data_IF_087968095872
#
_entry.id   IF_087968095872
#
_cell.length_a   1.000
_cell.length_b   1.000
_cell.length_c   1.000
_cell.angle_alpha   90.00
_cell.angle_beta   90.00
_cell.angle_gamma   90.00
#
_symmetry.space_group_name_H-M   'P 1'
#
loop_
_entity.id
_entity.type
_entity.pdbx_description
1 polymer ?
#
# COMPACT_ATOMS: atom_id res chain seq x y z
N UNK A 1 48.87 -83.04 35.82
CA UNK A 1 49.25 -81.85 36.75
C UNK A 1 50.80 -81.37 35.52
N UNK A 2 50.73 -80.17 35.04
CA UNK A 2 51.83 -79.92 34.85
C UNK A 2 52.65 -79.80 33.62
N UNK A 3 52.56 -79.09 32.72
CA UNK A 3 53.55 -77.97 31.69
C UNK A 3 54.71 -78.51 31.08
N UNK A 4 53.84 -77.98 29.46
CA UNK A 4 55.26 -78.68 28.59
C UNK A 4 55.51 -77.00 27.55
N UNK A 5 56.84 -76.70 27.85
CA UNK A 5 57.13 -75.54 26.77
C UNK A 5 57.37 -75.31 25.41
N UNK A 6 57.75 -74.08 25.27
CA UNK A 6 57.41 -73.72 24.16
C UNK A 6 58.82 -74.32 22.72
N UNK A 7 58.06 -73.48 21.43
CA UNK A 7 58.97 -73.32 19.98
C UNK A 7 58.22 -72.99 19.19
N UNK A 8 58.92 -72.19 18.61
CA UNK A 8 58.54 -71.26 17.02
C UNK A 8 59.23 -71.83 16.54
N UNK A 9 59.39 -71.42 15.21
CA UNK A 9 58.63 -71.03 14.27
C UNK A 9 58.96 -71.53 12.72
N UNK A 10 58.53 -71.30 11.55
CA UNK A 10 58.31 -71.13 9.93
C UNK A 10 57.30 -71.20 9.13
N UNK A 11 56.65 -69.89 9.30
CA UNK A 11 56.13 -70.02 7.09
C UNK A 11 56.64 -68.94 6.52
N UNK A 12 57.37 -69.33 5.26
CA UNK A 12 57.05 -69.18 4.09
C UNK A 12 57.24 -67.93 3.84
N UNK A 13 58.28 -67.19 3.54
CA UNK A 13 58.20 -66.07 1.72
C UNK A 13 58.79 -66.70 0.95
N UNK A 14 57.89 -65.73 -0.14
CA UNK A 14 58.72 -65.87 -1.61
C UNK A 14 57.61 -65.58 -2.93
N UNK A 15 58.22 -64.14 -3.68
CA UNK A 15 57.57 -64.20 -4.91
C UNK A 15 56.46 -63.64 -5.06
N UNK A 16 56.30 -61.95 -5.95
CA UNK A 16 57.38 -61.31 -6.28
C UNK A 16 56.06 -60.30 -7.82
N UNK A 17 56.74 -58.82 -7.63
CA UNK A 17 56.32 -58.42 -8.73
C UNK A 17 55.49 -56.48 -8.56
N UNK A 18 56.82 -56.12 -9.18
CA UNK A 18 56.25 -54.83 -10.29
C UNK A 18 55.30 -53.80 -9.90
N UNK A 19 55.50 -52.67 -9.57
CA UNK A 19 54.95 -51.50 -10.91
C UNK A 19 55.48 -50.41 -10.58
N UNK A 20 56.32 -49.27 -11.16
CA UNK A 20 56.41 -47.98 -11.02
C UNK A 20 55.14 -47.19 -11.47
N UNK A 21 54.96 -46.32 -10.81
CA UNK A 21 53.84 -45.25 -11.39
C UNK A 21 54.24 -43.94 -10.97
N UNK A 22 54.67 -43.11 -11.87
CA UNK A 22 55.45 -41.77 -11.76
C UNK A 22 54.43 -41.01 -10.35
N UNK A 23 55.12 -39.84 -10.09
CA UNK A 23 54.35 -39.00 -9.72
C UNK A 23 54.29 -38.13 -10.94
N UNK A 24 52.49 -37.85 -10.47
CA UNK A 24 52.43 -36.77 -11.58
C UNK A 24 51.55 -35.86 -10.49
N UNK A 25 51.37 -35.33 -9.73
CA UNK A 25 50.50 -34.28 -9.03
C UNK A 25 49.53 -33.66 -9.22
N UNK A 26 48.27 -33.87 -9.74
CA UNK A 26 47.24 -33.69 -10.55
C UNK A 26 46.52 -32.77 -9.43
N UNK A 27 47.25 -31.68 -8.45
CA UNK A 27 46.09 -30.95 -7.33
C UNK A 27 45.16 -30.16 -8.47
N UNK A 28 44.34 -31.14 -8.44
CA UNK A 28 43.07 -30.12 -8.93
C UNK A 28 43.01 -28.76 -8.14
N UNK A 29 42.51 -27.92 -9.09
CA UNK A 29 42.72 -26.23 -8.05
C UNK A 29 41.04 -26.67 -7.21
N UNK A 30 41.62 -26.70 -6.06
CA UNK A 30 40.37 -26.31 -5.20
C UNK A 30 39.64 -25.18 -5.32
N UNK A 31 38.53 -25.28 -5.97
CA UNK A 31 37.56 -24.51 -7.00
C UNK A 31 37.00 -24.03 -5.24
N UNK A 32 37.75 -22.58 -5.19
CA UNK A 32 37.14 -21.71 -4.49
C UNK A 32 36.03 -21.97 -4.24
N UNK A 33 35.08 -22.27 -2.99
CA UNK A 33 34.32 -22.11 -2.61
C UNK A 33 33.30 -20.79 -2.99
N UNK A 34 32.66 -20.26 -3.64
CA UNK A 34 31.94 -19.25 -3.69
C UNK A 34 31.49 -18.54 -2.87
N UNK A 35 31.80 -17.67 -1.87
CA UNK A 35 31.02 -17.75 -0.80
C UNK A 35 29.76 -17.27 -0.59
N UNK A 36 28.81 -17.74 -0.23
CA UNK A 36 27.32 -17.90 -0.42
C UNK A 36 26.70 -16.34 -0.17
N UNK A 37 26.55 -15.73 -1.96
CA UNK A 37 25.98 -14.27 -1.77
C UNK A 37 24.80 -14.32 -0.91
N UNK A 38 24.72 -13.77 0.34
CA UNK A 38 23.69 -13.30 1.06
C UNK A 38 22.48 -12.90 0.35
N UNK A 39 21.38 -13.54 0.43
CA UNK A 39 20.25 -13.35 -0.45
C UNK A 39 19.13 -11.68 -0.24
N UNK A 40 19.77 -10.94 -1.27
CA UNK A 40 19.43 -9.64 -1.36
C UNK A 40 17.55 -9.96 -1.15
N UNK A 41 17.11 -8.93 0.12
CA UNK A 41 15.97 -8.52 0.57
C UNK A 41 15.43 -7.02 0.33
N UNK A 42 14.05 -6.94 -0.31
CA UNK A 42 13.71 -5.77 -0.36
C UNK A 42 12.37 -5.76 0.13
N UNK A 43 11.95 -4.67 1.19
CA UNK A 43 11.08 -3.99 1.67
C UNK A 43 9.28 -4.72 0.56
N UNK A 44 8.73 -4.90 1.14
CA UNK A 44 7.47 -5.36 0.83
C UNK A 44 6.64 -3.91 0.22
N UNK A 45 6.19 -4.42 -1.06
CA UNK A 45 5.34 -3.25 -1.71
C UNK A 45 4.12 -2.49 -0.47
N UNK A 46 4.16 -1.53 -0.06
CA UNK A 46 3.39 -0.53 0.53
C UNK A 46 1.74 -0.43 -0.41
N UNK A 47 0.98 -1.43 -0.21
CA UNK A 47 -0.49 -0.92 -0.72
C UNK A 47 -1.12 0.29 -0.04
N UNK A 48 -1.52 1.10 -0.93
CA UNK A 48 -2.48 2.22 -0.58
C UNK A 48 -3.79 2.21 -0.94
N UNK A 49 -5.10 2.33 -0.59
CA UNK A 49 -6.27 2.22 -0.50
C UNK A 49 -7.06 3.75 -0.80
N UNK A 50 -7.48 4.23 -2.00
CA UNK A 50 -7.53 5.76 -2.36
C UNK A 50 -9.39 5.48 -2.39
N UNK A 51 -10.62 5.84 -1.28
CA UNK A 51 -11.30 5.93 -1.36
C UNK A 51 -12.20 6.65 -1.70
N UNK A 52 -13.11 6.54 -2.96
CA UNK A 52 -13.66 8.02 -3.87
C UNK A 52 -15.13 8.44 -2.66
N UNK A 53 -15.58 9.56 -2.99
CA UNK A 53 -16.99 10.25 -2.33
C UNK A 53 -18.15 9.20 -3.15
N UNK A 54 -18.87 9.27 -2.75
CA UNK A 54 -20.62 9.21 -2.93
C UNK A 54 -21.78 8.90 -2.41
N UNK A 55 -21.89 9.77 -1.22
CA UNK A 55 -23.04 9.63 -0.20
C UNK A 55 -23.05 8.05 0.35
N UNK A 56 -24.35 7.74 0.33
CA UNK A 56 -24.53 6.34 0.30
C UNK A 56 -24.07 5.13 -0.25
N UNK A 57 -23.84 5.43 -1.59
CA UNK A 57 -22.59 4.41 -1.85
C UNK A 57 -21.47 3.79 -1.78
N UNK A 58 -21.12 4.76 -0.53
CA UNK A 58 -20.02 4.41 0.26
C UNK A 58 -19.53 3.22 1.11
N UNK A 59 -20.74 2.25 0.88
CA UNK A 59 -20.53 1.32 1.94
C UNK A 59 -20.32 -0.11 1.07
N UNK A 60 -19.67 0.59 -0.21
CA UNK A 60 -19.16 -0.55 -1.22
C UNK A 60 -17.54 -0.42 -0.85
N UNK A 61 -17.26 0.35 -0.41
CA UNK A 61 -15.62 0.36 -0.03
C UNK A 61 -15.41 -0.61 1.27
N UNK A 62 -16.57 -0.90 2.06
CA UNK A 62 -16.23 -2.49 2.90
C UNK A 62 -16.44 -3.38 2.24
N UNK A 63 -16.91 -3.35 1.66
CA UNK A 63 -16.82 -4.84 0.42
C UNK A 63 -15.83 -5.35 -0.12
N UNK A 64 -15.15 -3.98 -0.52
CA UNK A 64 -13.46 -4.05 -1.21
C UNK A 64 -12.79 -3.93 -0.36
N UNK A 65 -12.61 -3.68 0.81
CA UNK A 65 -11.74 -3.53 1.60
C UNK A 65 -11.55 -5.25 2.57
N UNK A 66 -13.07 -5.76 2.91
CA UNK A 66 -12.85 -7.36 2.93
C UNK A 66 -12.74 -8.68 1.88
N UNK A 67 -12.68 -8.16 1.15
CA UNK A 67 -12.30 -9.05 -0.40
C UNK A 67 -10.65 -8.83 -0.80
N UNK A 68 -9.95 -7.74 -0.71
CA UNK A 68 -8.85 -7.30 -0.54
C UNK A 68 -7.97 -7.96 1.12
N UNK A 69 -9.01 -7.95 1.77
CA UNK A 69 -7.86 -8.39 3.20
C UNK A 69 -8.05 -10.03 3.28
N UNK A 70 -9.15 -10.83 3.01
CA UNK A 70 -9.52 -12.08 2.64
C UNK A 70 -8.48 -12.67 1.60
N UNK A 71 -8.24 -12.00 0.93
CA UNK A 71 -7.00 -11.99 -0.21
C UNK A 71 -5.68 -11.97 -0.02
N UNK A 72 -5.15 -11.80 1.17
CA UNK A 72 -4.07 -11.48 1.47
C UNK A 72 -3.22 -10.14 1.11
N UNK A 73 -4.21 -9.19 1.08
CA UNK A 73 -3.77 -7.97 0.47
C UNK A 73 -4.73 -6.69 1.43
N UNK A 74 -3.41 -6.24 2.58
CA UNK A 74 -3.95 -5.38 3.33
C UNK A 74 -3.35 -3.94 2.90
N UNK A 75 -3.93 -3.35 2.62
CA UNK A 75 -3.68 -1.43 2.49
C UNK A 75 -3.23 -0.88 4.02
N UNK A 76 -2.10 -0.70 3.69
CA UNK A 76 -1.03 -0.27 4.84
C UNK A 76 -1.52 1.40 5.11
N UNK A 77 -1.63 1.94 3.90
CA UNK A 77 -2.35 3.87 3.96
C UNK A 77 -3.76 3.58 3.18
N UNK A 78 -4.51 4.65 3.67
CA UNK A 78 -5.65 4.83 3.50
C UNK A 78 -5.97 6.62 3.35
N UNK A 79 -6.23 7.01 2.04
CA UNK A 79 -7.21 7.87 1.42
C UNK A 79 -8.13 7.61 1.42
N UNK A 80 -9.37 9.37 1.79
CA UNK A 80 -10.87 8.93 2.12
C UNK A 80 -11.07 10.71 1.69
N UNK A 81 -12.13 10.30 0.51
CA UNK A 81 -12.81 11.98 0.34
C UNK A 81 -14.57 11.76 0.68
N UNK A 82 -15.26 12.12 1.40
CA UNK A 82 -16.50 12.63 1.70
C UNK A 82 -17.19 11.07 2.17
N UNK A 83 -17.74 10.04 1.69
CA UNK A 83 -18.07 8.75 1.77
C UNK A 83 -16.70 7.93 2.42
N UNK A 84 -15.70 7.94 1.28
CA UNK A 84 -14.48 6.93 1.70
C UNK A 84 -13.52 7.94 2.94
N UNK A 85 -13.82 8.74 3.36
CA UNK A 85 -13.33 9.47 4.48
C UNK A 85 -13.45 8.60 5.90
N UNK A 86 -15.50 8.85 5.89
CA UNK A 86 -15.89 7.77 7.11
C UNK A 86 -15.43 5.92 7.17
N UNK A 87 -15.34 5.77 5.65
CA UNK A 87 -15.09 4.25 5.70
C UNK A 87 -13.54 4.35 6.10
N UNK A 88 -12.96 5.19 5.62
CA UNK A 88 -11.46 4.85 5.91
C UNK A 88 -11.23 5.65 6.93
N UNK A 89 -11.28 6.42 7.99
CA UNK A 89 -11.74 6.60 9.63
C UNK A 89 -12.14 5.28 10.04
N UNK A 90 -12.39 4.61 9.71
CA UNK A 90 -13.07 3.28 10.35
C UNK A 90 -11.52 1.99 9.86
N UNK A 91 -11.67 2.00 8.84
CA UNK A 91 -10.57 1.04 8.62
C UNK A 91 -9.65 1.30 9.10
N UNK A 92 -8.87 2.74 9.11
CA UNK A 92 -7.53 3.58 9.72
C UNK A 92 -7.91 3.12 10.90
N UNK A 93 -8.90 3.37 12.20
CA UNK A 93 -9.20 2.83 13.61
C UNK A 93 -8.30 1.62 13.88
N UNK A 94 -8.18 0.79 12.63
CA UNK A 94 -8.11 -0.50 13.46
C UNK A 94 -9.17 -1.47 13.35
N UNK A 95 -10.67 -0.87 12.67
CA UNK A 95 -11.59 -2.02 12.26
C UNK A 95 -11.47 -3.03 11.37
N UNK A 96 -11.33 -4.12 11.20
CA UNK A 96 -11.46 -5.13 10.41
C UNK A 96 -13.22 -5.02 9.15
N UNK A 97 -13.28 -5.85 8.00
CA UNK A 97 -14.36 -5.19 7.84
C UNK A 97 -15.36 -6.15 7.70
N UNK A 98 -15.75 -6.37 8.92
CA UNK A 98 -16.46 -7.23 9.30
C UNK A 98 -17.19 -6.71 10.50
N UNK A 99 -16.00 -5.82 11.36
CA UNK A 99 -16.32 -4.70 12.40
C UNK A 99 -17.53 -3.71 11.50
N UNK A 100 -16.76 -3.19 10.36
CA UNK A 100 -17.21 -2.03 9.85
C UNK A 100 -18.71 -2.46 9.28
N UNK A 101 -18.42 -3.90 8.72
CA UNK A 101 -20.29 -4.19 7.93
C UNK A 101 -21.45 -3.94 9.30
N UNK A 102 -21.06 -4.85 10.75
CA UNK A 102 -21.80 -4.23 11.41
C UNK A 102 -22.03 -3.27 12.12
N UNK A 103 -21.40 -2.49 11.56
CA UNK A 103 -21.64 -0.72 12.46
C UNK A 103 -22.30 -0.29 11.17
N UNK A 104 -21.93 -0.26 9.82
CA UNK A 104 -22.98 -0.05 9.08
C UNK A 104 -24.46 -0.85 9.00
N UNK A 105 -24.69 -1.99 9.32
CA UNK A 105 -25.52 -2.46 9.91
C UNK A 105 -26.34 -2.20 10.43
N UNK A 106 -25.85 -1.46 12.00
CA UNK A 106 -26.53 -0.65 12.97
C UNK A 106 -26.79 0.59 12.88
N UNK A 107 -26.43 1.29 11.71
CA UNK A 107 -26.58 2.55 11.35
C UNK A 107 -28.31 2.75 10.80
N UNK A 108 -28.97 3.10 11.96
CA UNK A 108 -30.06 4.07 11.89
C UNK A 108 -29.77 5.18 11.07
N UNK A 109 -30.69 5.21 10.05
CA UNK A 109 -30.80 7.15 8.95
C UNK A 109 -30.55 8.45 10.42
N UNK A 110 -31.51 7.96 11.32
CA UNK A 110 -31.58 9.27 12.29
C UNK A 110 -30.48 9.38 13.18
N UNK A 111 -29.45 8.33 12.89
CA UNK A 111 -28.17 8.59 14.38
C UNK A 111 -26.84 9.81 12.78
N UNK A 112 -27.37 9.99 11.64
CA UNK A 112 -26.24 10.49 11.52
C UNK A 112 -27.17 12.01 10.34
N UNK A 113 -28.33 11.53 10.22
CA UNK A 113 -29.57 12.79 10.02
C UNK A 113 -29.36 14.29 11.04
N UNK A 114 -28.85 15.32 11.00
CA UNK A 114 -28.98 16.52 11.81
C UNK A 114 -30.19 17.27 11.49
N UNK A 115 -31.35 16.86 11.59
CA UNK A 115 -32.78 17.62 11.02
C UNK A 115 -32.29 18.68 11.72
N UNK A 116 -31.91 20.03 11.54
CA UNK A 116 -31.83 21.51 11.91
C UNK A 116 -32.73 22.32 11.31
N UNK A 117 -33.89 21.61 11.97
CA UNK A 117 -34.91 22.40 11.59
C UNK A 117 -34.59 23.94 12.64
N UNK A 118 -34.54 25.38 11.47
CA UNK A 118 -33.76 26.41 12.10
C UNK A 118 -32.56 26.66 10.93
N UNK A 119 -32.32 26.72 9.97
CA UNK A 119 -31.86 28.03 9.44
C UNK A 119 -31.86 27.71 7.94
N UNK A 120 -33.02 27.98 6.88
CA UNK A 120 -32.82 27.88 5.68
C UNK A 120 -32.55 26.35 4.56
N UNK A 121 -32.74 25.44 6.06
CA UNK A 121 -32.64 23.97 4.91
C UNK A 121 -31.28 23.30 4.37
N UNK A 122 -30.04 23.88 5.54
CA UNK A 122 -28.72 23.23 5.55
C UNK A 122 -28.54 22.27 6.70
N UNK A 123 -27.80 20.88 6.56
CA UNK A 123 -27.28 20.14 7.40
C UNK A 123 -26.13 20.47 8.00
N UNK A 124 -26.29 20.81 9.41
CA UNK A 124 -24.60 20.91 9.97
C UNK A 124 -23.79 20.33 9.94
N UNK A 125 -24.44 18.53 9.89
CA UNK A 125 -22.98 17.66 10.12
C UNK A 125 -22.54 17.35 11.59
N UNK A 126 -22.92 18.14 12.49
CA UNK A 126 -22.25 17.96 13.98
C UNK A 126 -22.54 16.67 14.38
N UNK A 127 -23.71 15.63 14.44
CA UNK A 127 -23.96 14.11 14.34
C UNK A 127 -22.90 12.93 13.74
N UNK A 128 -22.81 13.57 12.49
CA UNK A 128 -21.30 12.82 11.64
C UNK A 128 -20.33 13.12 12.12
N UNK A 129 -19.59 14.03 12.62
CA UNK A 129 -18.35 14.60 13.18
C UNK A 129 -18.30 13.36 14.62
N UNK A 130 -19.35 13.46 16.10
CA UNK A 130 -19.63 13.00 17.05
C UNK A 130 -19.55 11.36 16.80
N UNK A 131 -20.30 11.24 15.75
CA UNK A 131 -20.77 9.53 15.70
C UNK A 131 -19.60 8.76 14.50
N UNK A 132 -18.65 9.84 14.03
CA UNK A 132 -17.08 9.15 14.02
C UNK A 132 -16.11 9.39 14.58
N UNK A 133 -16.43 10.04 15.77
CA UNK A 133 -15.83 10.17 17.22
C UNK A 133 -15.93 9.02 18.17
N UNK A 134 -16.72 8.88 18.52
CA UNK A 134 -17.50 7.70 18.94
C UNK A 134 -16.99 5.99 18.47
N UNK A 135 -16.89 6.08 17.11
CA UNK A 135 -16.68 4.72 16.71
C UNK A 135 -15.17 4.70 17.00
N UNK A 136 -14.37 5.63 16.43
CA UNK A 136 -12.90 5.51 16.65
C UNK A 136 -12.55 5.13 17.88
N UNK A 137 -13.33 5.62 18.81
CA UNK A 137 -12.94 6.01 20.23
C UNK A 137 -12.21 6.89 20.34
N UNK A 138 -12.41 8.25 19.92
CA UNK A 138 -12.07 9.67 19.79
C UNK A 138 -10.55 9.44 20.01
N UNK A 139 -9.60 9.04 18.60
CA UNK A 139 -8.46 8.73 18.13
C UNK A 139 -8.49 9.92 17.15
N UNK A 140 -7.36 11.02 17.56
CA UNK A 140 -7.15 11.53 16.14
C UNK A 140 -6.10 10.86 14.83
N UNK A 141 -6.60 11.80 14.09
CA UNK A 141 -5.94 11.28 12.84
C UNK A 141 -4.56 10.73 13.04
N UNK A 142 -3.28 11.25 13.63
CA UNK A 142 -2.35 11.12 13.77
C UNK A 142 -1.66 9.86 14.32
N UNK A 143 -2.53 9.36 15.45
CA UNK A 143 -2.88 8.07 16.65
C UNK A 143 -3.46 7.03 15.84
N UNK A 144 -3.59 6.89 13.95
CA UNK A 144 -4.54 6.14 13.36
C UNK A 144 -3.64 4.94 13.23
N UNK A 145 -4.02 3.68 13.66
CA UNK A 145 -3.35 2.08 13.21
C UNK A 145 -2.64 2.06 12.50
N UNK A 146 -3.51 3.13 11.28
CA UNK A 146 -2.98 2.90 9.80
C UNK A 146 -2.99 4.49 9.48
N UNK A 147 -2.03 4.85 8.76
CA UNK A 147 -1.78 6.31 7.98
C UNK A 147 -2.74 6.72 7.82
N UNK A 148 -3.59 7.92 7.92
CA UNK A 148 -4.75 8.22 7.60
C UNK A 148 -4.73 9.58 6.42
N UNK A 149 -4.77 10.13 5.50
CA UNK A 149 -5.69 11.01 4.85
C UNK A 149 -7.00 11.28 4.74
N UNK A 150 -7.70 12.23 5.13
CA UNK A 150 -9.08 12.70 4.66
C UNK A 150 -8.64 14.23 3.87
N UNK A 151 -9.65 13.89 2.53
CA UNK A 151 -9.35 15.14 1.52
C UNK A 151 -10.09 15.89 1.60
N UNK A 152 -10.49 17.24 1.81
CA UNK A 152 -11.30 18.16 1.97
C UNK A 152 -11.03 19.40 0.74
N UNK A 153 -11.79 20.17 0.39
CA UNK A 153 -11.44 21.53 -0.78
C UNK A 153 -11.82 22.43 0.63
N UNK A 154 -10.55 23.81 0.85
CA UNK A 154 -10.43 24.98 1.28
C UNK A 154 -11.48 25.97 0.52
N UNK A 155 -12.56 25.87 0.70
CA UNK A 155 -13.51 27.31 0.19
C UNK A 155 -12.65 28.48 0.16
N UNK A 156 -11.85 29.31 0.47
CA UNK A 156 -11.68 30.44 0.19
C UNK A 156 -11.15 30.37 -1.07
N UNK A 157 -9.66 29.38 -1.47
CA UNK A 157 -8.88 29.24 -2.63
C UNK A 157 -9.25 28.60 -3.11
N UNK A 158 -10.09 27.47 -3.25
CA UNK A 158 -10.42 26.55 -4.07
C UNK A 158 -9.05 24.93 -3.90
N UNK A 159 -8.00 25.24 -2.72
CA UNK A 159 -6.97 23.93 -2.66
C UNK A 159 -7.60 23.18 -2.04
N UNK A 160 -6.86 22.02 -2.30
CA UNK A 160 -6.85 20.71 -1.82
C UNK A 160 -6.03 20.74 -0.51
N UNK A 161 -6.60 19.93 0.81
CA UNK A 161 -6.28 20.62 2.06
C UNK A 161 -6.30 18.74 2.18
N UNK A 162 -5.21 18.58 2.99
CA UNK A 162 -5.33 16.80 3.21
C UNK A 162 -5.00 17.40 4.88
N UNK A 163 -5.83 16.33 5.45
CA UNK A 163 -5.89 15.86 6.86
C UNK A 163 -5.49 15.10 6.83
N UNK A 164 -4.23 15.02 8.31
CA UNK A 164 -3.25 14.11 7.96
C UNK A 164 -3.07 14.14 10.31
N UNK A 165 -3.64 14.80 10.72
CA UNK A 165 -3.55 15.21 11.89
C UNK A 165 -4.54 16.18 12.56
N UNK A 166 -5.11 15.64 14.09
CA UNK A 166 -6.65 16.55 14.40
C UNK A 166 -7.56 15.59 14.74
N UNK A 167 -8.71 16.31 15.21
CA UNK A 167 -9.86 15.42 15.20
C UNK A 167 -10.63 14.95 13.76
N UNK A 168 -10.55 13.60 13.95
CA UNK A 168 -11.10 12.77 13.02
C UNK A 168 -12.56 12.93 12.81
N UNK A 169 -13.15 12.98 13.31
CA UNK A 169 -14.20 13.61 12.67
C UNK A 169 -14.53 14.51 12.49
N UNK A 170 -14.20 15.99 13.30
CA UNK A 170 -14.25 16.86 12.41
C UNK A 170 -12.99 17.22 10.70
N UNK A 171 -12.40 16.46 10.24
CA UNK A 171 -11.58 16.36 9.30
C UNK A 171 -12.83 15.45 8.38
N UNK A 172 -13.46 14.53 8.74
CA UNK A 172 -14.37 13.63 8.62
C UNK A 172 -15.87 14.35 7.96
N UNK A 173 -16.06 15.41 8.49
CA UNK A 173 -17.23 15.93 8.59
C UNK A 173 -16.65 17.15 7.69
N UNK A 174 -15.53 17.62 8.11
CA UNK A 174 -14.91 18.61 6.62
C UNK A 174 -15.17 18.11 5.19
N UNK A 175 -14.57 17.24 4.94
CA UNK A 175 -14.47 16.40 3.93
C UNK A 175 -15.94 15.65 3.18
N UNK A 176 -17.06 15.55 4.31
CA UNK A 176 -18.55 15.08 3.89
C UNK A 176 -19.31 16.22 3.45
N UNK A 177 -18.71 17.28 3.62
CA UNK A 177 -19.59 19.08 3.68
C UNK A 177 -20.01 19.58 2.36
N UNK A 178 -20.97 18.42 1.57
CA UNK A 178 -21.21 18.77 0.32
C UNK A 178 -21.99 20.09 0.14
N UNK A 179 -21.92 21.09 -0.96
CA UNK A 179 -22.12 22.39 -0.98
C UNK A 179 -24.02 22.13 -1.59
N UNK A 180 -24.64 22.76 -1.04
CA UNK A 180 -25.97 22.83 -1.34
C UNK A 180 -27.09 22.03 -0.19
N UNK A 181 -25.96 20.88 0.51
CA UNK A 181 -26.96 20.11 1.24
C UNK A 181 -26.22 20.05 2.74
N UNK A 182 -24.97 20.34 2.87
CA UNK A 182 -24.42 20.62 4.80
C UNK A 182 -24.01 21.76 4.58
N UNK A 183 -23.36 22.27 5.49
CA UNK A 183 -22.67 23.54 5.63
C UNK A 183 -21.10 23.38 5.66
N UNK A 184 -20.37 24.26 5.36
CA UNK A 184 -19.36 24.27 5.51
C UNK A 184 -19.07 24.47 6.60
N UNK A 185 -17.58 23.46 6.84
CA UNK A 185 -17.20 23.42 8.17
C UNK A 185 -16.28 24.78 8.54
N UNK A 186 -16.22 25.24 9.52
CA UNK A 186 -14.78 26.18 9.75
C UNK A 186 -13.77 24.80 10.86
N UNK A 187 -12.44 25.11 10.14
CA UNK A 187 -11.03 24.48 11.47
C UNK A 187 -10.26 25.50 11.44
N UNK A 188 -10.10 26.11 12.43
CA UNK A 188 -8.77 27.03 12.49
C UNK A 188 -9.27 28.70 11.61
N UNK A 189 -9.25 28.95 10.87
CA UNK A 189 -9.05 30.55 10.38
C UNK A 189 -9.68 29.99 9.01
N UNK A 190 -9.63 28.61 8.66
CA UNK A 190 -10.16 28.18 7.05
C UNK A 190 -11.46 27.65 7.09
N UNK A 191 -12.15 27.87 5.52
CA UNK A 191 -13.26 27.09 5.91
C UNK A 191 -13.73 26.11 4.85
N UNK A 192 -14.20 24.98 5.22
CA UNK A 192 -13.81 23.65 4.44
C UNK A 192 -15.18 23.08 4.28
N UNK A 193 -15.51 22.53 2.60
CA UNK A 193 -16.48 21.86 1.87
C UNK A 193 -15.60 20.35 1.09
N UNK A 194 -16.57 19.76 0.99
CA UNK A 194 -17.09 18.17 0.75
C UNK A 194 -15.43 18.25 -0.50
N UNK A 195 -14.63 17.53 -0.03
CA UNK A 195 -13.19 17.03 -0.96
C UNK A 195 -13.47 16.61 -2.36
N UNK A 196 -14.41 16.18 -2.50
CA UNK A 196 -14.86 15.79 -4.02
C UNK A 196 -15.32 16.90 -5.18
N UNK A 197 -15.05 18.15 -4.60
CA UNK A 197 -14.90 19.32 -5.63
C UNK A 197 -13.38 19.27 -6.09
N UNK A 198 -12.40 18.87 -5.79
CA UNK A 198 -11.14 19.21 -6.11
C UNK A 198 -10.07 17.75 -5.85
N UNK A 199 -10.85 16.76 -5.65
CA UNK A 199 -10.01 15.36 -5.45
C UNK A 199 -11.56 14.36 -4.63
N UNK A 200 -12.16 13.92 -5.77
CA UNK A 200 -12.98 13.26 -5.74
C UNK A 200 -12.43 11.77 -5.29
N UNK A 201 -11.38 11.10 -5.83
CA UNK A 201 -10.63 9.87 -5.60
C UNK A 201 -9.73 10.23 -4.93
N UNK A 202 -8.71 10.27 -4.00
CA UNK A 202 -7.64 10.92 -3.59
C UNK A 202 -6.38 10.06 -3.62
N UNK A 203 -6.02 9.69 -4.73
CA UNK A 203 -5.75 8.77 -4.79
C UNK A 203 -3.76 9.31 -4.63
N UNK A 204 -3.69 10.27 -5.36
CA UNK A 204 -2.57 11.66 -4.90
C UNK A 204 -2.03 11.50 -3.12
N UNK A 205 -2.76 11.84 -2.33
CA UNK A 205 -2.94 11.97 -1.18
C UNK A 205 -2.62 10.44 -0.37
N UNK A 206 -3.02 8.94 -0.99
CA UNK A 206 -2.18 7.91 -0.74
C UNK A 206 -0.91 8.08 -0.96
N UNK A 207 -0.66 8.34 -2.12
CA UNK A 207 0.85 8.47 -2.68
C UNK A 207 1.71 9.50 -1.77
N UNK A 208 0.99 10.28 -1.30
CA UNK A 208 1.89 11.97 -0.79
C UNK A 208 2.02 10.81 0.74
N UNK A 209 0.91 9.77 1.60
CA UNK A 209 1.10 9.12 2.65
C UNK A 209 2.39 8.16 2.50
N UNK A 210 3.20 7.69 1.35
CA UNK A 210 4.36 6.66 1.08
C UNK A 210 3.18 5.08 0.41
N UNK A 211 2.46 5.17 -0.12
CA UNK A 211 1.91 4.28 -0.94
C UNK A 211 2.54 3.93 -2.36
N UNK A 212 3.08 2.62 -2.41
CA UNK A 212 4.42 2.37 -3.85
C UNK A 212 3.15 1.80 -4.58
N UNK A 213 1.95 1.17 -4.00
CA UNK A 213 0.77 1.03 -5.25
C UNK A 213 -0.31 1.26 -4.70
N UNK A 214 -1.28 2.28 -5.51
CA UNK A 214 -2.69 2.38 -5.04
C UNK A 214 -3.91 1.81 -5.61
N UNK A 215 -5.16 1.13 -4.93
CA UNK A 215 -6.18 0.65 -5.59
C UNK A 215 -6.96 1.97 -4.84
N UNK A 216 -7.42 2.15 -6.15
CA UNK A 216 -8.72 3.23 -5.95
C UNK A 216 -9.84 2.55 -6.26
N UNK A 217 -10.97 3.40 -5.34
CA UNK A 217 -11.95 2.59 -5.53
C UNK A 217 -13.31 4.02 -5.86
N UNK A 218 -13.59 3.87 -7.01
CA UNK A 218 -14.32 5.08 -7.64
C UNK A 218 -16.24 4.65 -8.04
N UNK A 219 -16.40 5.10 -6.57
CA UNK A 219 -17.75 5.31 -6.46
C UNK A 219 -18.51 6.60 -6.74
N UNK A 220 -18.03 7.40 -7.30
CA UNK A 220 -18.64 8.96 -7.54
C UNK A 220 -19.54 8.81 -8.80
N UNK A 221 -20.59 9.71 -7.90
CA UNK A 221 -21.99 10.21 -9.50
C UNK A 221 -21.33 10.50 -10.44
N UNK A 222 -22.43 10.41 -11.22
CA UNK A 222 -21.97 10.91 -12.71
C UNK A 222 -23.57 11.64 -13.16
N UNK A 223 -22.83 11.69 -14.55
CA UNK A 223 -24.39 12.91 -15.20
C UNK A 223 -24.55 11.62 -15.69
N UNK A 224 -25.70 11.39 -15.52
CA UNK A 224 -26.83 10.36 -15.90
C UNK A 224 -27.37 11.07 -17.44
N UNK A 225 -27.00 11.72 -18.45
CA UNK A 225 -27.49 12.37 -19.70
C UNK A 225 -28.65 12.99 -19.30
N UNK A 226 -29.11 13.36 -18.30
CA UNK A 226 -30.12 14.43 -17.66
C UNK A 226 -30.47 15.90 -17.39
N UNK A 227 -30.72 16.45 -18.52
CA UNK A 227 -30.53 17.80 -17.69
C UNK A 227 -31.56 18.05 -16.41
N UNK A 228 -31.20 18.75 -15.70
CA UNK A 228 -32.18 18.72 -14.27
C UNK A 228 -32.91 19.57 -14.71
N UNK A 229 -34.19 19.41 -13.51
CA UNK A 229 -35.30 20.46 -13.33
C UNK A 229 -35.23 21.66 -12.76
N UNK A 230 -34.27 21.91 -11.99
CA UNK A 230 -34.16 22.87 -11.09
C UNK A 230 -32.82 23.56 -10.78
N UNK A 231 -32.85 24.76 -10.65
CA UNK A 231 -31.52 25.46 -10.37
C UNK A 231 -30.79 25.32 -9.69
N UNK A 232 -31.13 24.28 -8.49
CA UNK A 232 -30.04 24.11 -7.81
C UNK A 232 -29.80 22.49 -7.98
N UNK A 233 -30.17 22.13 -8.98
CA UNK A 233 -30.13 20.44 -9.58
C UNK A 233 -29.12 21.09 -10.66
N UNK A 234 -28.98 22.34 -11.36
CA UNK A 234 -28.40 22.63 -12.26
C UNK A 234 -26.78 22.75 -11.71
N UNK A 235 -26.84 23.35 -10.73
CA UNK A 235 -25.59 23.76 -10.12
C UNK A 235 -24.68 22.48 -10.18
N UNK A 236 -25.36 21.39 -8.89
CA UNK A 236 -25.13 20.40 -8.33
C UNK A 236 -24.63 19.36 -9.69
N UNK A 237 -25.09 19.40 -11.10
CA UNK A 237 -25.02 18.71 -11.96
C UNK A 237 -23.20 19.12 -12.44
N UNK A 238 -23.41 20.39 -12.70
CA UNK A 238 -22.12 21.10 -13.04
C UNK A 238 -20.93 20.59 -12.20
N UNK A 239 -21.35 20.68 -10.85
CA UNK A 239 -20.22 20.48 -9.73
C UNK A 239 -19.56 19.06 -9.85
N UNK A 240 -21.08 18.06 -10.03
CA UNK A 240 -21.04 16.93 -10.89
C UNK A 240 -19.99 16.46 -12.05
N UNK A 241 -20.27 17.12 -13.08
CA UNK A 241 -19.28 16.73 -14.04
C UNK A 241 -18.08 17.51 -13.98
N UNK A 242 -17.68 18.30 -13.20
CA UNK A 242 -16.50 18.97 -13.12
C UNK A 242 -15.62 17.93 -12.20
N UNK A 243 -16.21 17.66 -11.04
CA UNK A 243 -15.88 16.42 -10.23
C UNK A 243 -15.58 15.44 -11.24
N UNK A 244 -16.27 15.22 -12.03
CA UNK A 244 -15.67 14.03 -12.99
C UNK A 244 -14.93 13.92 -13.59
N UNK A 245 -14.10 14.80 -14.28
CA UNK A 245 -13.04 15.19 -14.85
C UNK A 245 -12.08 15.33 -14.59
N UNK A 246 -12.28 15.77 -13.10
CA UNK A 246 -11.29 16.27 -12.38
C UNK A 246 -10.28 14.41 -11.56
N UNK A 247 -11.65 13.72 -11.41
CA UNK A 247 -11.66 12.38 -10.96
C UNK A 247 -10.82 10.89 -11.88
N UNK A 248 -11.16 11.78 -13.31
CA UNK A 248 -10.66 10.81 -14.16
C UNK A 248 -8.89 11.50 -14.43
N UNK A 249 -8.87 12.79 -14.51
CA UNK A 249 -7.28 12.72 -14.25
C UNK A 249 -6.46 12.35 -13.05
N UNK A 250 -7.19 12.27 -11.92
CA UNK A 250 -6.77 11.41 -10.85
C UNK A 250 -6.40 10.01 -10.60
N UNK A 251 -7.53 9.57 -11.29
CA UNK A 251 -7.44 7.82 -11.35
C UNK A 251 -6.58 7.40 -12.45
N UNK A 252 -6.34 8.44 -13.20
CA UNK A 252 -5.09 7.58 -14.34
C UNK A 252 -3.69 7.39 -13.64
N UNK A 253 -3.97 7.87 -12.43
CA UNK A 253 -2.47 7.74 -11.46
C UNK A 253 -2.44 6.69 -10.36
N UNK A 254 -3.58 6.13 -10.80
CA UNK A 254 -4.06 4.35 -10.14
C UNK A 254 -3.22 3.37 -10.51
N UNK A 255 -2.98 2.54 -9.93
CA UNK A 255 -2.26 1.44 -10.24
C UNK A 255 -3.12 0.37 -10.92
N UNK A 256 -4.45 0.60 -9.86
CA UNK A 256 -6.09 -0.33 -10.06
C UNK A 256 -6.67 0.75 -10.06
N UNK A 257 -7.90 0.96 -11.02
CA UNK A 257 -9.06 0.78 -10.62
C UNK A 257 -10.39 0.36 -10.47
N UNK A 258 -11.00 0.36 -9.11
CA UNK A 258 -12.41 -0.41 -8.93
C UNK A 258 -13.60 0.32 -9.05
N UNK A 259 -14.20 -0.38 -9.64
CA UNK A 259 -15.50 0.61 -9.81
C UNK A 259 -16.78 -0.63 -9.84
N UNK A 260 -17.15 -0.44 -8.56
CA UNK A 260 -18.33 -0.74 -8.05
C UNK A 260 -19.77 -0.65 -9.03
N UNK A 261 -21.03 -1.10 -9.00
CA UNK A 261 -21.99 -0.95 -9.86
C UNK A 261 -22.65 -0.77 -8.92
N UNK A 262 -22.89 0.43 -8.22
CA UNK A 262 -23.36 1.24 -7.51
C UNK A 262 -24.01 2.49 -7.96
N UNK A 263 -23.94 2.80 -9.22
CA UNK A 263 -24.51 4.45 -9.54
C UNK A 263 -26.28 4.36 -9.71
N UNK A 264 -27.16 3.02 -9.80
CA UNK A 264 -28.13 2.48 -9.45
C UNK A 264 -28.30 3.04 -7.88
N UNK A 265 -27.54 2.98 -7.10
CA UNK A 265 -28.46 3.67 -5.57
C UNK A 265 -28.09 5.05 -5.37
N UNK A 266 -29.61 5.40 -4.93
CA UNK A 266 -29.41 6.93 -4.94
C UNK A 266 -28.68 7.32 -3.68
N UNK A 267 -28.20 8.72 -3.76
CA UNK A 267 -26.98 9.11 -2.62
C UNK A 267 -27.70 9.34 -1.66
N UNK A 268 -29.03 9.04 -1.26
CA UNK A 268 -29.57 9.06 0.19
C UNK A 268 -30.41 8.01 0.50
N UNK A 269 -30.09 6.59 -0.53
CA UNK A 269 -30.91 5.33 -0.15
C UNK A 269 -29.63 4.27 0.77
N UNK A 270 -30.11 4.96 2.00
CA UNK A 270 -29.16 3.87 3.50
C UNK A 270 -29.63 2.37 3.11
N UNK A 271 -31.09 2.18 2.92
CA UNK A 271 -31.20 0.77 2.79
C UNK A 271 -30.84 0.21 1.79
N UNK A 272 -30.35 -0.08 0.52
CA UNK A 272 -29.42 -0.41 0.07
C UNK A 272 -28.33 -0.70 0.11
N UNK A 273 -27.84 -0.04 1.47
CA UNK A 273 -26.59 -0.81 1.95
C UNK A 273 -25.65 -2.17 1.93
N UNK A 274 -26.46 -3.47 1.78
CA UNK A 274 -26.05 -4.34 1.68
C UNK A 274 -25.68 -4.74 -0.14
N UNK A 275 -26.74 -4.41 -1.34
CA UNK A 275 -26.63 -3.82 -2.22
C UNK A 275 -24.82 -3.47 -2.76
N UNK A 276 -24.89 -2.52 -2.27
CA UNK A 276 -23.67 -1.37 -2.19
C UNK A 276 -22.08 -2.32 -1.67
N UNK A 277 -22.79 -3.20 -0.44
CA UNK A 277 -21.11 -4.00 -0.05
C UNK A 277 -20.94 -5.16 -0.96
N UNK A 278 -22.37 -5.69 -1.41
CA UNK A 278 -21.54 -7.09 -2.51
C UNK A 278 -21.18 -6.23 -3.84
N UNK A 279 -21.65 -5.49 -3.93
CA UNK A 279 -20.68 -4.85 -5.22
C UNK A 279 -19.35 -4.39 -4.95
N UNK A 280 -19.12 -3.68 -4.05
CA UNK A 280 -17.85 -3.57 -3.74
C UNK A 280 -17.06 -4.98 -4.06
N UNK A 281 -17.64 -6.38 -3.00
CA UNK A 281 -16.76 -7.58 -2.67
C UNK A 281 -16.69 -8.23 -4.50
N UNK A 282 -17.55 -7.78 -5.14
CA UNK A 282 -17.84 -8.11 -6.79
C UNK A 282 -16.55 -7.57 -7.36
N UNK A 283 -16.44 -6.43 -7.70
CA UNK A 283 -15.33 -5.59 -8.21
C UNK A 283 -14.21 -6.01 -7.59
N UNK A 284 -14.11 -6.08 -6.42
CA UNK A 284 -12.53 -6.37 -6.11
C UNK A 284 -12.55 -7.72 -6.13
N UNK A 285 -13.17 -9.05 -6.03
CA UNK A 285 -12.70 -9.86 -6.53
C UNK A 285 -12.55 -10.20 -8.33
N UNK A 286 -13.01 -9.41 -9.04
CA UNK A 286 -13.45 -9.34 -10.21
C UNK A 286 -11.55 -8.97 -10.31
N UNK A 287 -11.04 -8.01 -9.72
CA UNK A 287 -10.12 -7.55 -10.39
C UNK A 287 -8.76 -8.11 -9.49
N UNK A 288 -8.72 -8.89 -8.76
CA UNK A 288 -8.00 -9.84 -7.76
C UNK A 288 -6.68 -10.16 -8.83
N UNK A 289 -6.82 -10.88 -9.78
CA UNK A 289 -5.82 -11.55 -10.25
C UNK A 289 -5.21 -10.38 -10.87
N UNK A 290 -5.73 -9.33 -11.76
CA UNK A 290 -4.77 -8.05 -12.06
C UNK A 290 -3.91 -7.27 -10.77
N UNK A 291 -4.58 -7.28 -9.93
CA UNK A 291 -4.04 -6.64 -8.63
C UNK A 291 -2.80 -7.86 -8.32
N UNK A 292 -2.96 -8.72 -7.80
CA UNK A 292 -1.80 -9.53 -6.91
C UNK A 292 -1.10 -9.70 -8.51
N UNK A 293 -0.99 -10.17 -9.72
CA UNK A 293 0.02 -9.76 -11.02
C UNK A 293 0.42 -8.63 -10.64
N UNK A 294 -0.06 -7.14 -10.73
CA UNK A 294 0.70 -5.92 -10.55
C UNK A 294 1.79 -5.65 -9.60
N UNK A 295 1.25 -6.17 -8.43
CA UNK A 295 1.89 -6.11 -7.28
C UNK A 295 3.02 -6.95 -7.01
N UNK A 296 3.28 -8.28 -7.69
CA UNK A 296 4.09 -9.26 -8.16
C UNK A 296 5.49 -8.78 -9.18
N UNK A 297 4.30 -8.10 -9.51
CA UNK A 297 5.41 -7.28 -10.87
C UNK A 297 6.19 -5.87 -10.34
N UNK A 298 5.58 -5.33 -9.69
CA UNK A 298 5.97 -4.45 -8.44
C UNK A 298 7.47 -5.09 -7.56
N UNK A 299 7.16 -5.94 -7.15
CA UNK A 299 7.97 -6.82 -5.93
C UNK A 299 8.96 -7.02 -6.32
N UNK A 300 9.32 -7.95 -7.89
CA UNK A 300 9.79 -8.31 -8.44
C UNK A 300 11.11 -7.36 -9.12
N UNK A 301 10.99 -6.27 -9.40
CA UNK A 301 11.38 -4.69 -10.21
C UNK A 301 11.91 -4.38 -8.96
N UNK A 302 11.67 -4.11 -7.64
CA UNK A 302 12.28 -3.83 -6.58
C UNK A 302 14.00 -5.04 -6.08
N UNK A 303 13.10 -6.33 -6.43
CA UNK A 303 14.36 -7.28 -6.29
C UNK A 303 15.31 -6.97 -7.14
N UNK A 304 14.93 -7.08 -8.36
CA UNK A 304 15.64 -7.17 -9.86
C UNK A 304 17.00 -5.90 -9.29
N UNK A 305 16.34 -4.73 -9.06
CA UNK A 305 17.02 -2.99 -8.82
C UNK A 305 17.65 -3.45 -8.09
N UNK A 306 17.67 -3.81 -6.76
CA UNK A 306 18.25 -3.50 -5.93
C UNK A 306 19.53 -4.94 -5.52
N UNK A 307 19.65 -6.21 -7.08
CA UNK A 307 20.77 -6.90 -7.34
C UNK A 307 21.56 -6.44 -7.94
N UNK A 308 21.03 -5.54 -8.64
CA UNK A 308 22.26 -4.90 -9.26
C UNK A 308 22.99 -3.74 -9.01
N UNK A 309 21.81 -2.84 -7.96
CA UNK A 309 22.93 -1.99 -7.04
C UNK A 309 24.01 -3.28 -6.29
N UNK A 310 23.62 -4.29 -5.82
CA UNK A 310 24.46 -4.61 -5.04
C UNK A 310 25.54 -5.44 -6.04
N UNK A 311 25.42 -5.60 -7.24
CA UNK A 311 26.67 -6.12 -8.28
C UNK A 311 27.08 -4.92 -8.28
N UNK A 312 26.67 -3.61 -8.82
CA UNK A 312 27.51 -2.73 -9.19
C UNK A 312 28.63 -2.25 -7.79
N UNK A 313 27.97 -2.22 -6.45
CA UNK A 313 29.12 -1.61 -5.55
C UNK A 313 29.90 -2.83 -5.24
N UNK A 314 29.65 -4.04 -5.64
CA UNK A 314 30.81 -5.23 -5.44
C UNK A 314 31.93 -5.31 -6.05
N UNK A 315 31.24 -4.50 -8.01
CA UNK A 315 32.23 -4.25 -8.36
C UNK A 315 33.33 -2.73 -8.66
N UNK A 316 32.57 -1.97 -7.68
CA UNK A 316 33.26 -0.94 -6.92
C UNK A 316 33.92 -1.34 -6.12
N UNK A 317 33.70 -2.07 -5.13
CA UNK A 317 34.21 -2.34 -4.19
C UNK A 317 35.97 -3.19 -4.79
N UNK A 318 35.38 -3.94 -5.09
CA UNK A 318 37.00 -4.63 -5.69
C UNK A 318 37.85 -4.12 -5.96
N UNK A 319 37.54 -3.15 -7.18
CA UNK A 319 37.87 -2.21 -8.17
C UNK A 319 38.79 -0.98 -6.94
N UNK A 320 38.18 -1.01 -5.92
CA UNK A 320 38.64 -0.16 -4.61
C UNK A 320 39.78 -0.81 -3.91
N UNK A 321 39.63 -1.70 -3.76
CA UNK A 321 40.49 -2.86 -2.77
C UNK A 321 41.69 -3.45 -3.73
N UNK A 322 41.46 -3.41 -5.05
CA UNK A 322 42.54 -3.56 -6.28
C UNK A 322 43.30 -2.11 -6.12
N UNK A 323 42.77 -1.40 -6.35
CA UNK A 323 43.89 0.17 -6.31
C UNK A 323 44.07 0.30 -5.08
N UNK A 324 43.89 0.12 -3.87
CA UNK A 324 44.44 -0.01 -2.63
C UNK A 324 45.72 -1.03 -2.44
N UNK A 325 45.27 -2.33 -2.94
CA UNK A 325 46.62 -3.02 -3.27
C UNK A 325 47.71 -2.69 -4.29
N UNK A 326 47.27 -1.51 -5.46
CA UNK A 326 48.39 -1.72 -5.83
C UNK A 326 49.20 -0.77 -5.31
N UNK A 327 48.66 0.24 -4.50
CA UNK A 327 49.09 1.66 -4.22
C UNK A 327 49.60 1.71 -3.21
N UNK A 328 49.92 0.19 -2.41
CA UNK A 328 50.57 0.00 -0.70
C UNK A 328 51.92 -1.13 -1.41
N UNK A 329 51.80 -1.34 -2.67
CA UNK A 329 53.33 -1.96 -3.77
C UNK A 329 54.31 -1.22 -3.55
N UNK A 330 55.20 -1.32 -2.74
CA UNK A 330 56.39 -0.45 -3.29
C UNK A 330 57.31 -1.15 -4.21
N UNK A 331 58.11 -0.33 -4.65
CA UNK A 331 59.24 -0.36 -6.38
C UNK A 331 59.84 -2.22 -6.16
N UNK A 332 60.19 -2.47 -4.85
CA UNK A 332 60.58 -3.31 -4.41
C UNK A 332 59.74 -4.78 -5.00
N UNK A 333 59.02 -4.36 -3.98
CA UNK A 333 58.04 -5.98 -4.23
C UNK A 333 57.35 -5.94 -5.42
N UNK A 334 56.91 -5.14 -6.27
CA UNK A 334 56.83 -5.39 -8.14
C UNK A 334 58.37 -5.49 -8.69
N UNK A 335 59.41 -5.63 -8.25
CA UNK A 335 60.06 -6.19 -8.97
C UNK A 335 60.33 -8.09 -8.33
N UNK A 336 60.13 -8.49 -7.13
CA UNK A 336 59.93 -9.45 -6.41
C UNK A 336 58.77 -10.03 -6.74
N UNK A 337 57.86 -9.59 -7.16
CA UNK A 337 56.60 -10.77 -7.69
C UNK A 337 55.82 -11.33 -6.66
N UNK A 338 56.06 -10.46 -5.29
CA UNK A 338 55.41 -11.10 -3.61
C UNK A 338 54.11 -11.04 -3.67
N UNK A 339 53.64 -10.36 -4.39
CA UNK A 339 51.67 -10.05 -3.85
C UNK A 339 51.02 -10.47 -4.97
N UNK A 340 50.20 -11.22 -5.46
CA UNK A 340 49.56 -11.08 -6.73
C UNK A 340 48.16 -10.25 -6.47
N UNK A 341 48.37 -8.67 -6.57
CA UNK A 341 47.04 -8.30 -6.53
C UNK A 341 46.21 -8.27 -7.23
N UNK A 342 46.17 -8.96 -8.53
CA UNK A 342 44.72 -9.85 -9.55
C UNK A 342 44.21 -10.45 -8.79
N UNK A 343 44.32 -11.29 -7.57
CA UNK A 343 43.84 -12.32 -6.53
C UNK A 343 42.50 -11.26 -6.03
N UNK A 344 42.56 -10.30 -6.13
CA UNK A 344 41.29 -9.58 -5.10
C UNK A 344 40.26 -9.33 -6.27
N UNK A 345 40.15 -9.40 -7.20
CA UNK A 345 39.28 -8.75 -8.08
C UNK A 345 38.16 -9.98 -8.54
N UNK A 346 38.41 -11.64 -7.96
CA UNK A 346 37.59 -12.41 -8.62
C UNK A 346 36.67 -13.21 -7.98
#
# INVERSE_FOLDING_TARGET
>A
MIRVFRLRPLLLLSFALLLGACGGGNVKPTATAATPVAPVRVAPVKVGIALGGGAAKGFAHIGVIKMLEANGIQPVVVSGTSAGSVVGALYASGMDAFQMQKVAFALDEDKIRDVSLFSGGVIKGQKLQDYVNELVAQRKLEAMKRPLAVVATRLEDGKRTVFVRGNTGQAVRASSSIPGVFEAVKIGDSTYVDGGVVSPVPVDAARELGADFVIAVDISSKADGKAPGSLLGNINQSITIMGQKLGALELQRADIVLRPKVLDIGAADFAQKNTAILEGERAALAAMPRIKAKIAQLQQARLAAAREKVRVQAVQDAARAQAECEARQGTVDKLLRREDCTALAR
#
